data_IF_889084618651
#
_entry.id   IF_889084618651
#
_cell.length_a   1.000
_cell.length_b   1.000
_cell.length_c   1.000
_cell.angle_alpha   90.00
_cell.angle_beta   90.00
_cell.angle_gamma   90.00
#
_symmetry.space_group_name_H-M   'P 1'
#
loop_
_entity.id
_entity.type
_entity.pdbx_description
1 polymer ?
#
# COMPACT_ATOMS: atom_id res chain seq x y z
N UNK A 1 -26.50 -8.76 11.42
CA UNK A 1 -25.80 -8.65 10.28
C UNK A 1 -24.33 -10.21 9.96
N UNK A 2 -24.66 -10.86 9.05
CA UNK A 2 -24.25 -11.93 9.47
C UNK A 2 -22.47 -11.75 9.12
N UNK A 3 -21.83 -12.25 10.42
CA UNK A 3 -20.77 -11.75 10.32
C UNK A 3 -19.00 -11.83 9.26
N UNK A 4 -19.93 -13.17 8.11
CA UNK A 4 -18.77 -13.11 7.01
C UNK A 4 -18.87 -11.94 6.40
N UNK A 5 -19.32 -11.27 6.51
CA UNK A 5 -19.64 -10.01 4.94
C UNK A 5 -18.56 -8.90 5.30
N UNK A 6 -18.41 -8.60 6.44
CA UNK A 6 -17.20 -7.75 7.14
C UNK A 6 -15.85 -7.58 6.16
N UNK A 7 -15.37 -9.19 6.56
CA UNK A 7 -14.18 -8.74 5.76
C UNK A 7 -14.21 -8.76 4.17
N UNK A 8 -15.04 -9.46 3.55
CA UNK A 8 -15.35 -8.65 2.22
C UNK A 8 -15.92 -7.67 1.66
N UNK A 9 -16.61 -6.62 2.67
CA UNK A 9 -16.44 -5.39 2.21
C UNK A 9 -15.71 -4.82 2.23
N UNK A 10 -14.34 -4.85 3.00
CA UNK A 10 -13.31 -4.30 2.55
C UNK A 10 -12.28 -4.24 1.59
N UNK A 11 -12.68 -5.40 0.25
CA UNK A 11 -11.73 -5.72 0.15
C UNK A 11 -11.83 -4.77 -1.44
N UNK A 12 -13.06 -4.20 -1.57
CA UNK A 12 -13.09 -3.36 -2.99
C UNK A 12 -12.10 -2.16 -2.05
N UNK A 13 -12.31 -1.38 -0.74
CA UNK A 13 -11.63 -0.28 -0.62
C UNK A 13 -10.15 -0.39 -0.53
N UNK A 14 -9.69 -1.62 -0.37
CA UNK A 14 -7.89 -2.33 -0.49
C UNK A 14 -7.58 -2.17 -1.94
N UNK A 15 -8.74 -2.89 -2.60
CA UNK A 15 -8.45 -2.74 -4.16
C UNK A 15 -8.09 -1.02 -4.68
N UNK A 16 -9.05 -0.17 -4.29
CA UNK A 16 -8.65 1.44 -4.39
C UNK A 16 -7.84 1.88 -4.20
N UNK A 17 -7.18 1.40 -2.87
CA UNK A 17 -5.71 2.15 -2.31
C UNK A 17 -4.26 1.09 -3.00
N UNK A 18 -4.78 -0.36 -3.40
CA UNK A 18 -3.48 -0.61 -4.19
C UNK A 18 -3.43 0.52 -5.35
N UNK A 19 -4.57 0.35 -6.26
CA UNK A 19 -4.91 0.86 -7.57
C UNK A 19 -4.23 2.29 -7.78
N UNK A 20 -4.25 3.20 -6.57
CA UNK A 20 -3.73 4.19 -6.63
C UNK A 20 -2.17 4.20 -6.50
N UNK A 21 -2.03 3.08 -5.26
CA UNK A 21 -0.94 3.16 -5.09
C UNK A 21 0.07 2.66 -6.07
N UNK A 22 -0.35 1.88 -6.79
CA UNK A 22 0.16 1.60 -8.57
C UNK A 22 0.59 3.01 -9.31
N UNK A 23 -0.41 3.44 -9.53
CA UNK A 23 -0.67 4.57 -10.29
C UNK A 23 0.62 5.61 -9.53
N UNK A 24 0.96 5.63 -8.52
CA UNK A 24 1.74 6.17 -7.75
C UNK A 24 3.36 5.99 -7.96
N UNK A 25 3.48 4.77 -8.17
CA UNK A 25 4.65 4.17 -8.40
C UNK A 25 5.50 4.24 -9.61
N UNK A 26 4.47 3.98 -10.93
CA UNK A 26 4.84 4.57 -11.99
C UNK A 26 4.85 5.80 -12.43
N UNK A 27 3.99 6.90 -11.69
CA UNK A 27 4.50 8.13 -11.82
C UNK A 27 5.68 8.32 -11.57
N UNK A 28 6.42 7.97 -10.15
CA UNK A 28 7.51 8.28 -9.66
C UNK A 28 8.51 7.72 -10.86
N UNK A 29 8.71 5.95 -11.02
CA UNK A 29 9.13 5.41 -12.05
C UNK A 29 9.57 6.16 -13.28
N UNK A 30 8.83 6.62 -14.13
CA UNK A 30 8.51 7.63 -14.89
C UNK A 30 9.54 8.88 -15.07
N UNK A 31 9.55 9.70 -13.83
CA UNK A 31 10.19 10.99 -13.14
C UNK A 31 11.31 10.23 -12.66
N UNK A 32 12.09 9.28 -12.55
CA UNK A 32 13.02 8.78 -12.23
C UNK A 32 13.92 8.13 -14.07
N UNK A 33 13.31 7.77 -14.82
CA UNK A 33 13.55 7.76 -16.31
C UNK A 33 13.75 9.03 -16.94
N UNK A 34 12.56 10.28 -16.50
CA UNK A 34 13.01 11.52 -17.05
C UNK A 34 14.21 12.21 -16.45
N UNK A 35 14.61 12.17 -15.15
CA UNK A 35 15.66 12.22 -14.54
C UNK A 35 16.97 11.84 -15.21
N UNK A 36 17.11 10.35 -15.65
CA UNK A 36 18.32 9.94 -15.84
C UNK A 36 18.86 10.32 -17.53
N UNK A 37 17.72 10.52 -18.33
CA UNK A 37 17.83 11.05 -19.64
C UNK A 37 18.29 12.92 -19.72
N UNK A 38 18.52 13.45 -18.61
CA UNK A 38 18.82 14.72 -17.77
C UNK A 38 20.06 14.55 -18.07
N UNK A 39 21.15 15.66 -18.72
CA UNK A 39 22.46 16.07 -18.72
C UNK A 39 23.00 16.30 -17.41
N UNK A 40 21.78 17.35 -16.23
CA UNK A 40 21.84 17.99 -15.27
C UNK A 40 21.29 16.75 -14.07
N UNK A 41 22.12 15.80 -14.16
CA UNK A 41 21.45 14.54 -13.51
C UNK A 41 22.32 14.94 -12.09
N UNK A 42 20.88 14.99 -10.80
CA UNK A 42 21.93 14.90 -9.49
C UNK A 42 21.87 13.64 -8.88
N UNK A 43 22.28 12.82 -8.65
CA UNK A 43 22.50 11.45 -8.36
C UNK A 43 21.60 11.24 -6.81
N UNK A 44 22.10 11.91 -6.17
CA UNK A 44 21.46 12.00 -4.81
C UNK A 44 19.66 12.03 -5.16
N UNK A 45 19.15 13.08 -6.15
CA UNK A 45 17.95 12.87 -5.63
C UNK A 45 17.54 12.03 -6.36
N UNK A 46 17.94 11.33 -7.66
CA UNK A 46 17.30 9.75 -8.20
C UNK A 46 17.72 8.88 -6.84
N UNK A 47 18.39 8.76 -6.01
CA UNK A 47 18.72 7.95 -4.96
C UNK A 47 17.45 7.99 -4.07
N UNK A 48 16.92 9.27 -3.90
CA UNK A 48 15.85 9.47 -2.64
C UNK A 48 14.27 8.93 -3.43
N UNK A 49 14.56 9.37 -5.14
CA UNK A 49 13.38 8.57 -5.61
C UNK A 49 13.29 7.46 -5.43
N UNK A 50 14.22 6.40 -6.03
CA UNK A 50 14.11 5.26 -5.72
C UNK A 50 13.79 4.65 -4.38
N UNK A 51 14.74 5.60 -3.31
CA UNK A 51 14.21 4.99 -2.01
C UNK A 51 12.59 5.00 -1.86
N UNK A 52 11.75 6.10 -2.63
CA UNK A 52 10.19 6.12 -2.43
C UNK A 52 9.51 5.21 -3.05
N UNK A 53 10.35 5.02 -4.12
CA UNK A 53 9.79 3.79 -4.98
C UNK A 53 9.61 2.62 -4.28
N UNK A 54 10.90 2.12 -3.75
CA UNK A 54 10.94 0.79 -2.83
C UNK A 54 10.00 0.90 -1.66
N UNK A 55 9.66 2.04 -0.71
CA UNK A 55 8.77 2.44 0.50
C UNK A 55 7.70 1.87 -0.02
N UNK A 56 6.96 2.82 -1.21
CA UNK A 56 5.84 2.26 -2.10
C UNK A 56 5.64 0.73 -1.90
N UNK A 57 6.31 -0.10 -2.77
CA UNK A 57 6.59 -1.40 -2.75
C UNK A 57 6.42 -2.28 -2.12
N UNK A 58 6.98 -1.66 -0.64
CA UNK A 58 6.54 -2.45 0.43
C UNK A 58 5.29 -2.17 1.15
N UNK A 59 4.71 -0.74 0.94
CA UNK A 59 3.29 -0.81 1.22
C UNK A 59 2.23 -1.55 0.23
N UNK A 60 2.51 -1.33 -0.74
CA UNK A 60 1.96 -2.43 -1.62
C UNK A 60 1.87 -4.02 -1.45
N UNK A 61 2.95 -4.69 -0.99
CA UNK A 61 3.34 -5.81 -0.51
C UNK A 61 2.06 -5.87 0.69
N UNK A 62 2.66 -5.34 1.61
CA UNK A 62 1.88 -5.29 2.69
C UNK A 62 -0.24 -5.27 2.61
N UNK A 63 -0.86 -4.13 1.78
CA UNK A 63 -1.68 -4.19 0.84
C UNK A 63 -2.46 -5.51 0.25
N UNK A 64 -1.71 -6.15 -0.44
CA UNK A 64 -1.80 -7.23 -1.00
C UNK A 64 -1.82 -8.47 0.14
N UNK A 65 -1.02 -8.83 1.31
CA UNK A 65 -1.23 -9.72 2.22
C UNK A 65 -2.35 -9.60 3.45
N UNK A 66 -2.64 -8.00 3.24
CA UNK A 66 -4.35 -7.90 4.09
C UNK A 66 -5.41 -8.38 3.03
N UNK A 67 -5.38 -8.07 1.43
CA UNK A 67 -6.42 -8.25 1.04
C UNK A 67 -6.24 -10.06 0.71
N UNK A 68 -5.44 -10.56 0.71
CA UNK A 68 -5.20 -12.02 0.77
C UNK A 68 -5.75 -12.90 1.83
N UNK A 69 -5.14 -12.12 3.17
CA UNK A 69 -6.09 -12.59 4.46
C UNK A 69 -7.53 -12.26 4.46
N UNK A 70 -7.52 -11.17 4.22
CA UNK A 70 -9.77 -10.80 4.39
C UNK A 70 -10.34 -11.78 3.27
N UNK A 71 -9.46 -12.05 1.66
CA UNK A 71 -10.15 -13.21 1.42
C UNK A 71 -10.43 -14.57 1.77
N UNK A 72 -9.05 -15.18 2.48
CA UNK A 72 -9.05 -16.41 2.71
C UNK A 72 -10.20 -16.57 4.06
N UNK A 73 -10.35 -15.11 5.04
CA UNK A 73 -10.85 -15.06 6.14
C UNK A 73 -12.52 -15.41 5.62
N UNK A 74 -12.82 -14.62 4.76
CA UNK A 74 -14.58 -14.72 4.60
C UNK A 74 -14.97 -15.75 3.73
N UNK A 75 -13.86 -16.72 2.59
CA UNK A 75 -14.27 -17.78 2.17
C UNK A 75 -14.43 -18.89 2.98
N UNK A 76 -13.52 -19.18 4.06
CA UNK A 76 -13.79 -19.54 5.16
C UNK A 76 -15.15 -19.84 5.90
N UNK A 77 -15.27 -18.33 6.40
CA UNK A 77 -16.88 -18.15 7.09
C UNK A 77 -17.87 -18.61 5.59
N UNK A 78 -17.82 -17.90 4.36
CA UNK A 78 -18.90 -18.61 3.92
C UNK A 78 -18.92 -19.89 3.59
N UNK A 79 -17.82 -20.76 3.16
CA UNK A 79 -18.25 -22.06 3.52
C UNK A 79 -18.56 -23.04 4.61
N UNK A 80 -18.21 -22.31 5.80
CA UNK A 80 -18.76 -23.26 6.97
C UNK A 80 -20.34 -22.72 7.26
N UNK A 81 -20.50 -21.32 7.07
CA UNK A 81 -22.00 -20.97 6.87
C UNK A 81 -22.66 -21.79 6.22
N UNK A 82 -22.69 -22.12 5.02
CA UNK A 82 -23.21 -23.21 4.39
C UNK A 82 -23.32 -24.37 4.29
N UNK A 83 -22.41 -24.96 5.42
CA UNK A 83 -22.46 -26.44 5.77
C UNK A 83 -23.00 -26.88 7.11
N UNK A 84 -22.96 -25.50 7.91
CA UNK A 84 -23.78 -25.79 9.18
C UNK A 84 -22.69 -26.29 10.46
N UNK A 85 -21.85 -26.54 9.81
CA UNK A 85 -20.60 -27.09 11.18
C UNK A 85 -20.49 -26.16 11.60
N UNK A 86 -20.23 -26.08 13.42
CA UNK A 86 -19.82 -25.34 13.82
C UNK A 86 -17.87 -25.19 14.14
N UNK A 87 -17.46 -24.40 12.85
CA UNK A 87 -16.22 -23.84 13.01
C UNK A 87 -15.39 -23.26 15.33
N UNK A 88 -14.14 -23.71 14.80
CA UNK A 88 -13.76 -23.28 16.28
C UNK A 88 -13.27 -21.43 15.56
N UNK A 89 -14.70 -20.60 16.08
CA UNK A 89 -14.31 -19.27 15.89
C UNK A 89 -13.46 -18.50 16.04
N UNK A 90 -12.18 -19.18 16.63
CA UNK A 90 -10.90 -18.67 16.98
C UNK A 90 -9.99 -18.30 15.76
N UNK A 91 -9.92 -19.81 15.06
CA UNK A 91 -9.47 -19.08 13.42
C UNK A 91 -9.73 -18.29 12.59
N UNK A 92 -10.76 -17.75 12.69
CA UNK A 92 -11.35 -16.70 12.12
C UNK A 92 -11.19 -15.20 12.43
N UNK A 93 -11.27 -15.21 13.70
CA UNK A 93 -10.68 -14.00 14.77
C UNK A 93 -9.10 -13.63 14.56
N UNK A 94 -8.35 -14.51 14.51
CA UNK A 94 -7.06 -14.19 14.07
C UNK A 94 -7.10 -13.68 13.04
N UNK A 95 -7.47 -14.39 11.76
CA UNK A 95 -7.10 -14.43 10.44
C UNK A 95 -7.65 -12.46 9.95
N UNK A 96 -8.82 -11.95 10.71
CA UNK A 96 -9.57 -10.49 10.86
C UNK A 96 -8.26 -10.02 11.53
N UNK A 97 -8.01 -10.22 12.56
CA UNK A 97 -6.63 -9.45 13.51
C UNK A 97 -5.73 -9.05 12.95
N UNK A 98 -5.08 -10.69 12.21
CA UNK A 98 -3.73 -10.02 11.27
C UNK A 98 -4.05 -9.50 9.83
N UNK A 99 -5.22 -9.50 9.65
CA UNK A 99 -5.34 -8.61 8.35
C UNK A 99 -5.55 -7.42 8.63
N UNK A 100 -6.83 -7.07 9.32
CA UNK A 100 -6.59 -5.72 9.75
C UNK A 100 -4.67 -4.89 10.53
N UNK A 101 -4.46 -5.70 10.86
CA UNK A 101 -2.93 -5.14 11.36
C UNK A 101 -2.12 -4.65 10.01
N UNK A 102 -2.62 -6.04 9.16
CA UNK A 102 -1.51 -5.84 8.17
C UNK A 102 -2.10 -4.46 7.15
N UNK A 103 -3.44 -4.10 6.97
CA UNK A 103 -3.90 -2.46 6.66
C UNK A 103 -3.50 -1.45 7.53
N UNK A 104 -3.53 -1.44 8.60
CA UNK A 104 -3.19 -0.12 9.14
C UNK A 104 -1.75 -0.32 9.32
N UNK A 105 -0.68 -1.45 9.11
CA UNK A 105 0.89 -1.24 8.98
C UNK A 105 0.69 -0.40 7.57
N UNK A 106 0.01 -0.80 6.19
CA UNK A 106 0.15 -0.60 5.21
C UNK A 106 0.28 1.02 5.16
N UNK A 107 -0.98 1.37 5.61
CA UNK A 107 -1.87 3.05 5.96
C UNK A 107 -0.49 3.58 6.41
N UNK A 108 0.20 3.39 7.71
CA UNK A 108 1.12 3.63 7.89
C UNK A 108 2.36 4.27 6.85
N UNK A 109 3.26 3.21 6.36
CA UNK A 109 4.13 3.44 5.19
C UNK A 109 3.53 4.28 4.55
N UNK A 110 2.20 4.26 4.18
CA UNK A 110 1.59 4.95 2.61
C UNK A 110 1.52 6.51 3.41
N UNK A 111 1.13 6.99 4.65
CA UNK A 111 1.25 8.63 5.57
C UNK A 111 2.97 8.66 5.15
N UNK A 112 3.60 7.60 5.69
CA UNK A 112 5.36 8.22 5.80
C UNK A 112 5.70 8.20 4.53
N UNK A 113 5.10 7.56 3.08
CA UNK A 113 5.60 8.23 1.80
C UNK A 113 5.19 9.27 1.20
N UNK A 114 3.89 9.70 2.15
CA UNK A 114 3.38 11.00 1.74
C UNK A 114 3.76 12.18 2.14
N UNK A 115 4.35 12.07 3.42
CA UNK A 115 4.87 13.10 4.09
C UNK A 115 6.39 13.23 3.14
N UNK A 116 7.23 12.34 2.80
CA UNK A 116 8.67 12.34 2.03
C UNK A 116 8.02 12.53 0.87
N UNK A 117 7.29 12.84 -0.08
CA UNK A 117 7.24 12.86 -1.25
C UNK A 117 7.00 14.66 -1.60
N UNK A 118 6.11 14.93 -0.10
CA UNK A 118 6.12 16.65 -0.12
C UNK A 118 7.34 17.41 0.06
N UNK A 119 7.80 16.62 0.69
CA UNK A 119 9.31 17.71 1.18
C UNK A 119 10.19 17.39 -0.02
N UNK A 120 10.36 16.36 -0.37
CA UNK A 120 11.21 16.16 -1.81
C UNK A 120 11.44 16.80 -2.54
N UNK A 121 9.42 17.22 -3.07
CA UNK A 121 9.25 18.34 -4.11
C UNK A 121 9.51 19.77 -3.30
N UNK A 122 9.12 20.36 -2.27
CA UNK A 122 9.33 21.40 -1.58
C UNK A 122 11.28 21.74 -2.07
N UNK A 123 12.08 20.41 -1.13
CA UNK A 123 13.74 20.76 -1.27
C UNK A 123 14.20 20.95 -3.01
N UNK A 124 13.28 19.90 -4.29
CA UNK A 124 13.47 20.44 -5.08
C UNK A 124 12.98 21.87 -6.07
N UNK A 125 12.10 22.38 -5.15
CA UNK A 125 11.72 23.94 -5.60
C UNK A 125 12.57 25.09 -4.96
N UNK A 126 13.44 24.93 -3.90
CA UNK A 126 14.00 25.66 -2.83
C UNK A 126 15.64 25.47 -3.96
N UNK A 127 16.41 24.17 -4.19
CA UNK A 127 17.18 23.90 -4.79
C UNK A 127 17.31 24.64 -6.72
N UNK A 128 15.92 24.73 -7.03
CA UNK A 128 15.95 25.93 -8.34
C UNK A 128 16.04 27.02 -8.19
N UNK A 129 15.31 27.47 -6.90
CA UNK A 129 15.44 29.15 -7.02
C UNK A 129 16.79 29.63 -7.05
N UNK A 130 17.49 28.89 -5.90
CA UNK A 130 19.27 29.16 -5.50
C UNK A 130 19.78 28.89 -6.92
N UNK A 131 19.50 28.51 -8.12
CA UNK A 131 20.47 28.40 -8.96
C UNK A 131 20.49 29.73 -10.20
N UNK A 132 20.06 30.97 -9.45
CA UNK A 132 20.33 32.59 -9.98
C UNK A 132 20.83 32.75 -9.24
#
# INVERSE_FOLDING_TARGET
MDNWVIPLTLLPGIGMMIMSTSNLATAISTEINNLLERQDCKPELIQKKISQMSLLNVAMVCLYISAAVFAVAGLIEGIFELRTEMHDGTLHQLLLVVGIAALVIASLLLITFSIRAVRIKHNQFLNSIHKD
#
